data_IF_692924940148
#
_entry.id   IF_692924940148
#
_cell.length_a   1.000
_cell.length_b   1.000
_cell.length_c   1.000
_cell.angle_alpha   90.00
_cell.angle_beta   90.00
_cell.angle_gamma   90.00
#
_symmetry.space_group_name_H-M   'P 1'
#
loop_
_entity.id
_entity.type
_entity.pdbx_description
1 polymer ?
#
# COMPACT_ATOMS: atom_id res chain seq x y z
N UNK A 1 3.50 17.91 8.63
CA UNK A 1 4.29 17.40 7.42
C UNK A 1 3.81 15.90 7.57
N UNK A 2 3.64 15.47 6.17
CA UNK A 2 3.12 14.24 6.04
C UNK A 2 3.71 12.70 6.59
N UNK A 3 3.18 11.72 6.80
CA UNK A 3 3.73 10.75 7.47
C UNK A 3 4.65 9.58 6.38
N UNK A 4 5.26 8.80 6.63
CA UNK A 4 5.73 7.70 5.49
C UNK A 4 4.50 6.62 5.72
N UNK A 5 3.99 5.92 5.19
CA UNK A 5 3.02 5.04 5.03
C UNK A 5 3.54 3.66 5.75
N UNK A 6 2.30 3.44 6.17
CA UNK A 6 2.65 2.31 6.87
C UNK A 6 2.36 1.02 6.63
N UNK A 7 2.88 -0.25 6.13
CA UNK A 7 1.90 -1.05 5.65
C UNK A 7 1.84 -2.50 6.73
N UNK A 8 0.67 -2.95 6.89
CA UNK A 8 -0.33 -4.35 7.17
C UNK A 8 -1.04 -5.12 6.72
N UNK A 9 -0.50 -6.50 7.52
CA UNK A 9 -1.25 -7.76 6.99
C UNK A 9 -2.53 -7.72 7.47
N UNK A 10 -3.59 -7.99 6.91
CA UNK A 10 -4.87 -7.85 6.90
C UNK A 10 -5.41 -9.37 7.19
N UNK A 11 -4.64 -10.36 6.50
CA UNK A 11 -5.11 -11.43 6.55
C UNK A 11 -4.59 -12.27 5.05
N UNK A 12 -5.19 -13.27 4.64
CA UNK A 12 -5.03 -14.31 3.43
C UNK A 12 -6.44 -14.74 2.53
N UNK A 13 -6.03 -14.32 1.26
CA UNK A 13 -7.00 -14.79 0.46
C UNK A 13 -7.16 -16.34 -0.02
N UNK A 14 -8.07 -17.15 0.55
CA UNK A 14 -7.39 -18.54 0.36
C UNK A 14 -7.89 -19.09 -0.95
N UNK A 15 -8.67 -18.36 -1.60
CA UNK A 15 -9.36 -18.10 -3.54
C UNK A 15 -8.43 -18.62 -4.40
N UNK A 16 -7.30 -17.79 -4.02
CA UNK A 16 -6.02 -17.34 -5.12
C UNK A 16 -4.81 -17.59 -3.78
N UNK A 17 -4.36 -18.24 -2.78
CA UNK A 17 -3.44 -18.38 -2.68
C UNK A 17 -2.77 -16.88 -1.79
N UNK A 18 -3.32 -16.10 -2.04
CA UNK A 18 -3.39 -14.34 -1.90
C UNK A 18 -2.75 -13.70 -0.48
N UNK A 19 -2.26 -12.76 -0.13
CA UNK A 19 -2.37 -11.77 1.20
C UNK A 19 -3.08 -10.73 1.14
N UNK A 20 -3.29 -10.23 1.74
CA UNK A 20 -4.19 -9.16 1.58
C UNK A 20 -3.56 -7.82 2.63
N UNK A 21 -2.54 -7.00 2.55
CA UNK A 21 -2.23 -5.71 2.36
C UNK A 21 -2.69 -4.72 2.99
N UNK A 22 -2.61 -3.61 3.55
CA UNK A 22 -3.18 -2.46 3.77
C UNK A 22 -2.08 -1.18 3.77
N UNK A 23 -2.13 -0.01 3.34
CA UNK A 23 -1.51 0.96 3.70
C UNK A 23 -2.31 2.19 4.07
N UNK A 24 -1.47 2.83 4.83
CA UNK A 24 -2.13 3.84 5.61
C UNK A 24 -1.03 4.96 5.66
N UNK A 25 -1.58 6.38 5.42
CA UNK A 25 -0.89 7.51 5.30
C UNK A 25 -1.25 8.53 6.12
N UNK A 26 -0.44 9.70 6.50
CA UNK A 26 -1.54 10.95 7.36
C UNK A 26 -0.93 12.02 7.13
N UNK A 27 -1.26 12.81 7.12
CA UNK A 27 -0.98 14.65 7.09
C UNK A 27 -0.32 14.71 5.85
N UNK A 28 -1.37 14.63 4.76
CA UNK A 28 -1.19 15.38 3.40
C UNK A 28 -2.15 16.37 3.09
N UNK A 29 -1.64 17.47 2.36
CA UNK A 29 -2.00 18.56 1.82
C UNK A 29 -0.93 18.57 0.24
N UNK A 30 -1.94 19.11 -0.82
CA UNK A 30 -3.23 18.81 -1.12
C UNK A 30 -3.51 17.05 -0.89
N UNK A 31 -4.14 17.08 -1.57
CA UNK A 31 -4.72 14.96 -1.72
C UNK A 31 -3.55 14.52 -2.25
N UNK A 32 -3.28 13.23 -2.49
CA UNK A 32 -2.45 12.52 -2.53
C UNK A 32 -3.03 11.31 -2.98
N UNK A 33 -2.10 10.56 -4.15
CA UNK A 33 -2.13 9.43 -4.76
C UNK A 33 -1.40 8.17 -4.16
N UNK A 34 -2.36 7.17 -4.64
CA UNK A 34 -1.56 5.49 -3.35
C UNK A 34 -1.24 4.72 -4.72
N UNK A 35 -0.14 4.21 -4.69
CA UNK A 35 0.53 3.28 -5.81
C UNK A 35 0.70 1.89 -4.96
N UNK A 36 0.85 0.71 -5.55
CA UNK A 36 1.58 -0.32 -4.97
C UNK A 36 2.59 -0.76 -6.32
N UNK A 37 3.46 -1.00 -5.79
CA UNK A 37 4.60 -2.05 -6.49
C UNK A 37 5.05 -3.43 -5.96
N UNK A 38 6.02 -4.34 -6.78
CA UNK A 38 6.30 -5.43 -6.46
C UNK A 38 7.57 -5.09 -6.61
N UNK A 39 8.54 -6.19 -5.92
CA UNK A 39 10.21 -5.73 -5.44
C UNK A 39 10.83 -5.59 -7.17
N UNK A 40 9.99 -5.92 -7.77
CA UNK A 40 10.34 -5.60 -9.31
C UNK A 40 10.49 -4.09 -9.91
N UNK A 41 9.18 -3.60 -9.20
CA UNK A 41 8.88 -1.85 -9.80
C UNK A 41 7.74 -2.12 -10.68
N UNK A 42 6.99 -3.40 -10.73
CA UNK A 42 5.94 -3.86 -11.32
C UNK A 42 4.76 -2.85 -10.28
N UNK A 43 3.80 -2.27 -11.46
CA UNK A 43 2.42 -1.48 -10.65
C UNK A 43 1.52 -2.84 -10.26
N UNK A 44 1.24 -2.78 -9.38
CA UNK A 44 0.26 -4.03 -8.76
C UNK A 44 -1.11 -2.94 -8.76
N UNK A 45 -2.80 -3.87 -9.10
CA UNK A 45 -4.04 -3.97 -9.21
C UNK A 45 -3.98 -3.98 -7.82
N UNK A 46 -4.23 -2.59 -7.33
CA UNK A 46 -4.83 -2.65 -5.64
C UNK A 46 -6.16 -1.96 -5.92
N UNK A 47 -7.01 -2.08 -4.50
CA UNK A 47 -8.41 -1.33 -4.65
C UNK A 47 -8.29 -0.42 -4.57
N UNK A 48 -10.04 0.66 -4.79
CA UNK A 48 -9.69 1.94 -4.53
C UNK A 48 -9.19 2.86 -3.21
N UNK A 49 -8.72 3.93 -3.49
CA UNK A 49 -8.26 4.47 -2.47
C UNK A 49 -9.13 4.60 -1.74
N UNK A 50 -9.35 5.36 -0.16
CA UNK A 50 -10.04 5.27 0.52
C UNK A 50 -9.00 6.87 0.79
N UNK A 51 -9.89 7.96 1.31
CA UNK A 51 -9.38 9.19 2.05
C UNK A 51 -10.42 9.63 2.54
N UNK A 52 -9.94 10.52 3.47
CA UNK A 52 -10.65 11.11 4.97
C UNK A 52 -9.75 12.09 4.50
N UNK A 53 -10.75 13.25 4.84
CA UNK A 53 -10.13 14.77 5.53
C UNK A 53 -10.35 15.16 6.84
N UNK A 54 -9.51 15.20 7.50
CA UNK A 54 -9.67 15.64 8.57
C UNK A 54 -9.91 17.09 9.03
N UNK A 55 -10.62 17.56 10.49
CA UNK A 55 -11.10 19.03 10.65
C UNK A 55 -9.64 19.98 10.30
N UNK A 56 -8.16 19.11 10.48
CA UNK A 56 -7.24 19.75 10.48
C UNK A 56 -6.96 20.40 8.92
N UNK A 57 -7.95 19.63 8.04
CA UNK A 57 -7.88 19.79 6.88
C UNK A 57 -7.11 19.21 5.79
N UNK A 58 -6.28 18.61 6.63
CA UNK A 58 -4.80 17.42 5.89
C UNK A 58 -6.11 16.03 5.55
N UNK A 59 -5.15 15.71 4.51
CA UNK A 59 -5.56 14.30 4.45
C UNK A 59 -5.16 13.54 5.01
N UNK A 60 -5.84 12.09 5.00
CA UNK A 60 -5.50 10.46 5.58
C UNK A 60 -5.78 9.77 4.42
N UNK A 61 -4.94 8.60 3.92
CA UNK A 61 -5.38 7.71 3.08
C UNK A 61 -4.89 6.30 3.03
N UNK A 62 -5.70 5.42 2.61
CA UNK A 62 -5.66 4.16 2.64
C UNK A 62 -5.86 3.41 1.78
N UNK A 63 -5.00 2.02 1.48
CA UNK A 63 -5.25 1.58 0.26
C UNK A 63 -5.05 0.08 0.69
N UNK A 64 -5.91 -1.02 0.19
CA UNK A 64 -5.66 -2.08 0.11
C UNK A 64 -5.93 -3.16 -1.23
N UNK A 65 -4.81 -4.10 -1.07
CA UNK A 65 -3.99 -4.68 -2.22
C UNK A 65 -4.13 -6.48 -1.78
N UNK A 66 -4.21 -7.23 -3.04
CA UNK A 66 -4.25 -8.64 -2.51
C UNK A 66 -3.36 -9.39 -3.66
N UNK A 67 -2.14 -9.60 -3.14
CA UNK A 67 -0.71 -9.86 -3.83
C UNK A 67 -0.25 -11.50 -3.69
N UNK A 68 -0.16 -12.62 -4.66
CA UNK A 68 0.14 -13.45 -4.39
C UNK A 68 2.04 -13.74 -4.28
N UNK A 69 2.33 -15.07 -4.14
CA UNK A 69 3.82 -15.19 -3.42
C UNK A 69 4.47 -15.05 -5.37
N UNK A 70 5.69 -14.15 -4.77
CA UNK A 70 6.25 -13.57 -6.02
C UNK A 70 7.73 -13.75 -5.60
N UNK A 71 9.00 -14.10 -6.47
CA UNK A 71 10.20 -14.24 -6.39
C UNK A 71 11.32 -13.38 -5.22
N UNK A 72 10.86 -12.15 -4.82
CA UNK A 72 11.49 -11.20 -3.85
C UNK A 72 10.42 -11.49 -2.98
N UNK A 73 9.10 -11.51 -2.50
CA UNK A 73 7.80 -11.01 -1.57
C UNK A 73 7.95 -9.80 -1.17
N UNK A 74 8.43 -8.88 -1.90
CA UNK A 74 8.52 -7.61 -1.47
C UNK A 74 7.88 -6.55 -2.23
N UNK A 75 6.37 -6.11 -1.67
CA UNK A 75 5.99 -4.90 -1.87
C UNK A 75 5.71 -3.91 -1.39
N UNK A 76 5.70 -2.59 -1.96
CA UNK A 76 6.24 -1.03 -1.96
C UNK A 76 4.54 -0.70 -2.11
N UNK A 77 4.45 0.04 -0.91
CA UNK A 77 3.22 1.40 -0.84
C UNK A 77 3.76 2.52 -1.09
N UNK A 78 3.27 3.34 -2.25
CA UNK A 78 4.09 4.77 -2.66
C UNK A 78 2.52 5.53 -2.15
N UNK A 79 2.88 6.49 -1.59
CA UNK A 79 2.10 7.91 -1.94
C UNK A 79 2.74 8.83 -2.36
N UNK A 80 1.90 9.81 -3.58
CA UNK A 80 2.60 10.57 -4.00
C UNK A 80 2.05 12.04 -4.86
N UNK A 81 2.45 13.22 -4.44
CA UNK A 81 1.34 13.97 -4.63
C UNK A 81 2.05 14.61 -6.30
N UNK A 82 1.57 14.39 -6.91
CA UNK A 82 2.41 14.77 -8.40
C UNK A 82 2.39 16.13 -8.67
N UNK A 83 1.89 17.41 -8.14
CA UNK A 83 1.42 18.87 -8.24
C UNK A 83 2.84 19.30 -7.96
N UNK A 84 3.51 18.59 -6.67
CA UNK A 84 4.42 19.34 -5.94
C UNK A 84 5.62 17.97 -5.56
N UNK A 85 5.33 17.01 -6.89
CA UNK A 85 6.75 16.27 -6.94
C UNK A 85 6.73 15.95 -5.32
N UNK A 86 6.01 15.71 -3.99
CA UNK A 86 6.68 15.19 -3.32
C UNK A 86 6.60 13.66 -3.09
N UNK A 87 6.84 12.80 -2.30
CA UNK A 87 6.92 11.22 -2.40
C UNK A 87 7.08 10.69 -0.72
N UNK A 88 6.39 9.59 -0.20
CA UNK A 88 6.75 9.15 0.75
C UNK A 88 6.59 7.10 0.48
N UNK A 89 7.52 6.56 0.52
CA UNK A 89 6.83 5.22 0.61
C UNK A 89 7.71 4.50 1.47
N UNK A 90 7.33 2.74 1.85
CA UNK A 90 7.35 1.88 3.03
C UNK A 90 7.42 0.69 1.71
N UNK A 91 8.07 -0.48 2.50
CA UNK A 91 8.35 -1.89 1.29
C UNK A 91 8.28 -2.94 2.66
N UNK A 92 7.04 -3.92 2.21
CA UNK A 92 7.21 -5.06 3.18
C UNK A 92 7.82 -6.66 2.71
N UNK A 93 8.30 -7.17 3.15
CA UNK A 93 8.73 -8.17 3.06
C UNK A 93 7.94 -9.08 3.26
N UNK A 94 6.61 -10.40 2.74
CA UNK A 94 5.93 -10.99 3.19
C UNK A 94 6.28 -12.14 3.60
N UNK A 95 6.77 -13.18 4.35
CA UNK A 95 7.29 -14.57 4.46
C UNK A 95 6.73 -15.47 3.70
N UNK A 96 7.24 -16.27 3.14
CA UNK A 96 6.59 -17.48 2.38
C UNK A 96 5.46 -18.23 2.94
N UNK A 97 5.48 -18.16 3.94
CA UNK A 97 4.46 -19.35 5.15
C UNK A 97 2.92 -18.46 4.96
N UNK A 98 2.76 -17.44 4.27
CA UNK A 98 1.55 -16.39 4.05
C UNK A 98 1.22 -16.97 3.22
N UNK A 99 1.41 -17.28 1.64
CA UNK A 99 0.83 -17.77 0.63
C UNK A 99 0.59 -19.32 0.84
N UNK A 100 -0.46 -19.55 1.28
CA UNK A 100 -0.72 -20.63 1.59
C UNK A 100 -0.66 -21.78 0.14
N UNK A 101 -0.16 -22.52 -0.23
CA UNK A 101 0.12 -22.95 -1.36
C UNK A 101 -0.76 -24.39 -1.19
N UNK A 102 -1.88 -24.89 -1.87
CA UNK A 102 -2.52 -25.67 -1.87
C UNK A 102 -1.51 -27.01 -2.29
#
# INVERSE_FOLDING_TARGET
ASSSPAISLLGTDTSISGVVLQCESKGWYPEPEVFWTDGEGNFLSAGPTETVRGPDGLYTVSSRVTVEKRQSNNFTCRVRQHNINQTRETNIIVPGDFFIAE
#
